data_IF_993450062062
#
_entry.id   IF_993450062062
#
_cell.length_a   1.000
_cell.length_b   1.000
_cell.length_c   1.000
_cell.angle_alpha   90.00
_cell.angle_beta   90.00
_cell.angle_gamma   90.00
#
_symmetry.space_group_name_H-M   'P 1'
#
loop_
_entity.id
_entity.type
_entity.pdbx_description
1 polymer ?
#
# COMPACT_ATOMS: atom_id res chain seq x y z
N UNK A 1 -18.84 28.95 -26.71
CA UNK A 1 -17.13 28.66 -27.45
C UNK A 1 -16.77 29.06 -26.37
N UNK A 2 -16.36 30.67 -25.84
CA UNK A 2 -15.55 30.65 -24.79
C UNK A 2 -15.27 29.79 -23.75
N UNK A 3 -15.93 28.84 -23.59
CA UNK A 3 -15.70 28.47 -22.17
C UNK A 3 -15.54 26.56 -22.71
N UNK A 4 -15.27 26.25 -23.69
CA UNK A 4 -14.69 25.08 -24.40
C UNK A 4 -13.35 25.23 -25.00
N UNK A 5 -13.24 26.20 -25.74
CA UNK A 5 -12.20 26.68 -26.64
C UNK A 5 -10.93 27.99 -26.16
N UNK A 6 -9.92 27.09 -25.81
CA UNK A 6 -9.25 26.18 -26.21
C UNK A 6 -9.69 25.38 -25.26
N UNK A 7 -9.04 24.32 -25.41
CA UNK A 7 -9.52 22.81 -23.91
C UNK A 7 -8.20 22.85 -23.51
N UNK A 8 -7.78 22.40 -22.52
CA UNK A 8 -6.98 22.47 -22.03
C UNK A 8 -5.88 21.07 -22.28
N UNK A 9 -6.29 19.80 -22.63
CA UNK A 9 -5.74 18.57 -23.10
C UNK A 9 -5.93 17.82 -24.01
N UNK A 10 -4.90 17.42 -25.25
CA UNK A 10 -5.26 16.70 -25.95
C UNK A 10 -4.65 15.22 -25.79
N UNK A 11 -5.63 14.26 -26.13
CA UNK A 11 -5.12 12.80 -25.80
C UNK A 11 -5.07 12.06 -26.97
N UNK A 12 -3.57 11.69 -27.52
CA UNK A 12 -3.69 11.09 -28.71
C UNK A 12 -2.39 9.90 -28.94
N UNK A 13 -2.10 9.14 -29.62
CA UNK A 13 -1.56 8.39 -30.56
C UNK A 13 -0.12 9.21 -31.08
N UNK A 14 1.35 9.02 -31.39
CA UNK A 14 2.15 9.75 -32.04
C UNK A 14 1.89 9.45 -33.65
N UNK A 15 1.54 8.33 -33.73
CA UNK A 15 1.39 8.45 -35.27
C UNK A 15 0.67 9.23 -35.85
N UNK A 16 -0.35 10.14 -35.17
CA UNK A 16 -1.18 10.72 -35.94
C UNK A 16 -1.20 12.24 -35.49
N UNK A 17 0.06 12.66 -35.15
CA UNK A 17 0.48 13.66 -34.74
C UNK A 17 0.61 15.11 -35.91
N UNK A 18 1.16 14.61 -37.18
CA UNK A 18 1.05 15.22 -38.42
C UNK A 18 -0.45 15.47 -39.11
N UNK A 19 -1.04 14.00 -38.66
CA UNK A 19 -2.37 14.44 -39.76
C UNK A 19 -3.23 14.68 -39.30
N UNK A 20 -3.62 14.94 -37.75
CA UNK A 20 -4.06 15.31 -36.88
C UNK A 20 -4.03 16.33 -35.76
N UNK A 21 -2.96 16.40 -35.12
CA UNK A 21 -3.10 17.34 -34.15
C UNK A 21 -2.04 18.81 -34.41
N UNK A 22 -1.29 18.68 -36.10
CA UNK A 22 -0.65 19.51 -37.04
C UNK A 22 -1.97 20.40 -37.21
N UNK A 23 -3.03 19.55 -37.72
CA UNK A 23 -4.36 20.08 -38.67
C UNK A 23 -4.58 21.13 -37.67
N UNK A 24 -5.03 20.70 -36.66
CA UNK A 24 -5.92 21.27 -35.30
C UNK A 24 -5.09 22.62 -35.09
N UNK A 25 -4.27 22.43 -34.67
CA UNK A 25 -3.22 23.93 -34.49
C UNK A 25 -3.19 24.41 -35.73
N UNK A 26 -3.31 24.20 -37.09
CA UNK A 26 -2.99 25.29 -38.25
C UNK A 26 -4.18 26.04 -38.52
N UNK A 27 -5.74 24.88 -38.53
CA UNK A 27 -7.06 25.22 -38.23
C UNK A 27 -7.89 26.46 -36.81
N UNK A 28 -6.61 26.06 -35.77
CA UNK A 28 -7.17 27.02 -34.81
C UNK A 28 -6.56 28.40 -34.94
N UNK A 29 -5.33 28.72 -35.28
CA UNK A 29 -4.35 29.27 -35.73
C UNK A 29 -5.00 30.40 -36.69
N UNK A 30 -5.42 29.62 -37.61
CA UNK A 30 -5.88 30.39 -38.42
C UNK A 30 -7.47 31.11 -38.56
N UNK A 31 -8.55 30.00 -37.93
CA UNK A 31 -9.80 30.79 -37.59
C UNK A 31 -9.76 31.39 -36.26
N UNK A 32 -8.97 30.97 -35.34
CA UNK A 32 -9.13 32.06 -33.76
C UNK A 32 -8.24 32.59 -33.59
N UNK A 33 -7.06 32.29 -34.21
CA UNK A 33 -6.17 33.03 -33.27
C UNK A 33 -5.22 32.37 -32.19
N UNK A 34 -5.98 31.46 -31.49
CA UNK A 34 -5.55 30.95 -30.29
C UNK A 34 -5.11 29.41 -31.01
N UNK A 35 -4.28 28.90 -29.65
CA UNK A 35 -3.97 27.09 -29.69
C UNK A 35 -4.85 26.48 -29.30
N UNK A 36 -5.45 25.33 -30.32
CA UNK A 36 -6.62 24.62 -29.59
C UNK A 36 -6.67 23.98 -28.37
N UNK A 37 -5.19 23.58 -27.61
CA UNK A 37 -5.08 23.18 -26.39
C UNK A 37 -3.69 23.50 -25.95
N UNK A 38 -3.93 23.34 -24.56
CA UNK A 38 -2.28 23.73 -24.16
C UNK A 38 -1.11 22.57 -23.91
N UNK A 39 -1.58 21.30 -23.67
CA UNK A 39 -1.07 20.35 -23.87
C UNK A 39 -1.59 19.01 -24.93
N UNK A 40 -0.43 18.20 -25.41
CA UNK A 40 -0.67 17.07 -26.58
C UNK A 40 -0.43 15.72 -25.41
N UNK A 41 -1.14 14.76 -24.89
CA UNK A 41 -0.76 13.87 -24.52
C UNK A 41 -0.64 12.56 -25.42
N UNK A 42 0.36 12.06 -25.90
CA UNK A 42 1.17 10.73 -26.32
C UNK A 42 0.94 9.50 -25.72
N UNK A 43 -0.25 8.88 -26.44
CA UNK A 43 -0.05 7.45 -25.37
C UNK A 43 0.14 6.42 -25.99
N UNK A 44 1.08 5.06 -25.66
CA UNK A 44 1.42 4.14 -26.17
C UNK A 44 0.35 3.63 -27.18
N UNK A 45 1.40 2.57 -28.18
CA UNK A 45 0.58 1.70 -28.90
C UNK A 45 0.16 0.57 -28.50
N UNK A 46 -0.97 -0.27 -28.32
CA UNK A 46 -0.80 -1.92 -27.96
C UNK A 46 0.07 -2.59 -28.71
N UNK A 47 0.37 -3.80 -28.04
CA UNK A 47 1.14 -4.27 -28.65
C UNK A 47 1.07 -5.85 -27.84
N UNK A 48 1.19 -7.06 -28.39
CA UNK A 48 1.03 -8.24 -27.86
C UNK A 48 2.42 -8.43 -27.18
N UNK A 49 2.28 -9.73 -26.16
CA UNK A 49 3.19 -10.31 -25.38
C UNK A 49 4.85 -10.53 -26.41
N UNK A 50 5.05 -10.35 -28.05
CA UNK A 50 5.60 -10.67 -28.62
C UNK A 50 6.44 -9.44 -28.89
N UNK A 51 5.49 -8.16 -28.85
CA UNK A 51 5.85 -7.27 -28.95
C UNK A 51 5.78 -6.65 -30.50
N UNK A 52 4.92 -7.33 -31.13
CA UNK A 52 4.20 -6.93 -32.42
C UNK A 52 3.05 -5.74 -31.99
N UNK A 53 2.55 -5.00 -32.95
CA UNK A 53 1.48 -3.99 -32.99
C UNK A 53 0.78 -4.90 -32.98
N UNK A 54 -0.94 -4.59 -32.07
CA UNK A 54 -1.97 -5.73 -32.20
C UNK A 54 -2.92 -5.26 -33.48
N UNK A 55 -3.63 -6.57 -34.60
CA UNK A 55 -4.52 -5.57 -35.61
C UNK A 55 -5.67 -6.66 -35.69
N UNK A 56 -6.73 -6.09 -35.92
CA UNK A 56 -7.68 -7.56 -36.34
C UNK A 56 -7.03 -8.82 -37.68
N UNK A 57 -6.24 -7.89 -38.46
CA UNK A 57 -5.42 -8.69 -39.63
C UNK A 57 -4.47 -9.75 -39.09
N UNK A 58 -4.08 -9.62 -37.99
CA UNK A 58 -2.85 -10.72 -37.22
C UNK A 58 -3.59 -11.27 -36.54
N UNK A 59 -5.04 -11.07 -36.21
CA UNK A 59 -5.53 -12.14 -35.21
C UNK A 59 -5.08 -12.22 -33.60
N UNK A 60 -4.07 -11.20 -33.77
CA UNK A 60 -3.71 -10.84 -32.05
C UNK A 60 -3.86 -9.82 -31.03
N UNK A 61 -5.46 -9.41 -31.81
CA UNK A 61 -5.72 -8.23 -30.94
C UNK A 61 -7.63 -9.29 -30.37
N UNK A 62 -7.58 -9.34 -29.00
CA UNK A 62 -8.73 -9.78 -28.18
C UNK A 62 -9.68 -8.68 -28.79
N UNK A 63 -11.28 -9.52 -28.69
CA UNK A 63 -12.07 -8.65 -28.63
C UNK A 63 -12.57 -7.81 -27.13
N UNK A 64 -12.73 -6.69 -27.19
CA UNK A 64 -12.80 -6.22 -26.27
C UNK A 64 -14.45 -6.45 -25.46
N UNK A 65 -15.06 -6.39 -25.59
CA UNK A 65 -16.48 -6.86 -25.30
C UNK A 65 -16.40 -8.75 -24.91
N UNK A 66 -15.47 -9.23 -25.19
CA UNK A 66 -15.08 -10.69 -24.50
C UNK A 66 -13.98 -10.41 -23.37
N UNK A 67 -13.59 -9.36 -23.59
CA UNK A 67 -12.95 -8.82 -21.91
C UNK A 67 -13.56 -8.21 -21.26
N UNK A 68 -14.27 -7.64 -21.12
CA UNK A 68 -15.43 -7.01 -20.47
C UNK A 68 -16.21 -8.01 -19.81
N UNK A 69 -16.94 -9.11 -20.81
CA UNK A 69 -17.58 -10.37 -19.95
C UNK A 69 -17.12 -11.10 -18.67
N UNK A 70 -15.39 -11.03 -19.24
CA UNK A 70 -14.91 -12.46 -18.81
C UNK A 70 -14.48 -11.67 -17.19
N UNK A 71 -13.79 -10.07 -17.36
CA UNK A 71 -12.81 -9.31 -16.21
C UNK A 71 -13.89 -8.33 -15.65
N UNK A 72 -15.03 -7.64 -16.31
CA UNK A 72 -15.40 -6.51 -16.16
C UNK A 72 -14.91 -5.62 -16.62
N UNK A 73 -15.90 -4.64 -16.96
CA UNK A 73 -15.39 -3.30 -17.70
C UNK A 73 -14.11 -2.56 -16.49
N UNK A 74 -14.89 -2.27 -15.10
CA UNK A 74 -13.39 -1.63 -14.34
C UNK A 74 -12.30 -2.93 -14.48
N UNK A 75 -12.04 -4.29 -14.31
CA UNK A 75 -11.02 -4.63 -14.71
C UNK A 75 -9.87 -4.50 -15.68
N UNK A 76 -10.80 -4.54 -16.93
CA UNK A 76 -10.57 -3.95 -18.23
C UNK A 76 -9.64 -2.98 -18.29
N UNK A 77 -10.21 -1.87 -17.59
CA UNK A 77 -10.04 -0.69 -17.88
C UNK A 77 -8.36 -0.07 -16.97
N UNK A 78 -8.77 -0.94 -15.77
CA UNK A 78 -7.17 -0.94 -14.44
C UNK A 78 -6.00 -1.67 -15.04
N UNK A 79 -6.35 -2.95 -15.70
CA UNK A 79 -5.54 -3.73 -16.36
C UNK A 79 -4.37 -3.08 -17.46
N UNK A 80 -5.59 -2.31 -18.71
CA UNK A 80 -5.10 -1.67 -19.79
C UNK A 80 -3.70 -0.66 -19.45
N UNK A 81 -4.86 0.22 -18.02
CA UNK A 81 -3.51 1.50 -17.33
C UNK A 81 -2.48 0.43 -16.83
N UNK A 82 -2.70 -0.61 -16.42
CA UNK A 82 -1.12 -0.93 -15.65
C UNK A 82 -0.03 -1.19 -16.39
N UNK A 83 -1.27 -1.67 -17.98
CA UNK A 83 0.14 -1.75 -18.95
C UNK A 83 0.35 -0.54 -19.72
N UNK A 84 0.34 0.50 -19.41
CA UNK A 84 0.61 1.76 -20.04
C UNK A 84 1.69 2.66 -19.37
N UNK A 85 2.68 2.35 -19.32
CA UNK A 85 3.83 3.82 -18.72
C UNK A 85 4.16 4.94 -19.62
N UNK A 86 4.13 5.74 -18.96
CA UNK A 86 4.38 6.92 -19.77
C UNK A 86 5.45 6.90 -20.34
N UNK A 87 4.53 7.43 -21.94
CA UNK A 87 5.83 7.54 -22.90
C UNK A 87 6.34 6.57 -23.66
N UNK A 88 5.95 5.40 -23.59
CA UNK A 88 6.26 3.56 -23.94
C UNK A 88 5.01 3.14 -24.99
N UNK A 89 5.28 2.33 -25.61
CA UNK A 89 4.74 1.28 -26.19
C UNK A 89 3.61 0.38 -24.67
N UNK A 90 2.44 -0.14 -25.10
CA UNK A 90 1.96 -0.69 -24.07
C UNK A 90 1.88 -2.07 -24.65
N UNK A 91 2.37 -2.92 -23.70
CA UNK A 91 2.80 -4.52 -23.64
C UNK A 91 1.37 -5.29 -23.00
N UNK A 92 0.25 -5.31 -23.70
CA UNK A 92 -0.78 -5.95 -23.46
C UNK A 92 -1.07 -7.57 -22.61
N UNK A 93 -1.06 -7.45 -21.66
CA UNK A 93 -1.39 -8.94 -21.04
C UNK A 93 -2.54 -9.08 -20.38
N UNK A 94 -3.53 -10.23 -20.96
CA UNK A 94 -4.70 -10.48 -20.19
C UNK A 94 -4.55 -10.69 -18.11
N UNK A 95 -3.63 -11.15 -17.58
CA UNK A 95 -3.38 -11.09 -16.55
C UNK A 95 -3.29 -9.74 -16.21
N UNK A 96 -3.22 -8.96 -16.39
CA UNK A 96 -3.47 -7.33 -16.34
C UNK A 96 -5.08 -7.04 -15.96
N UNK A 97 -5.91 -7.66 -16.94
CA UNK A 97 -7.23 -7.78 -17.02
C UNK A 97 -7.86 -8.57 -15.70
N UNK A 98 -7.24 -9.58 -15.33
CA UNK A 98 -7.53 -10.44 -13.71
C UNK A 98 -7.21 -9.80 -12.99
N UNK A 99 -5.87 -9.19 -12.64
CA UNK A 99 -5.64 -7.84 -11.15
C UNK A 99 -6.31 -7.01 -11.06
N UNK A 100 -6.90 -6.40 -12.68
CA UNK A 100 -7.67 -5.35 -12.15
C UNK A 100 -9.51 -5.93 -11.72
N UNK A 101 -9.89 -7.07 -12.41
CA UNK A 101 -10.84 -8.02 -11.79
C UNK A 101 -11.08 -8.37 -9.97
N UNK A 102 -9.70 -8.54 -9.72
CA UNK A 102 -9.16 -8.93 -8.18
C UNK A 102 -9.40 -8.09 -7.12
N UNK A 103 -8.81 -7.01 -8.14
CA UNK A 103 -8.75 -5.55 -7.31
C UNK A 103 -10.24 -5.09 -7.32
N UNK A 104 -11.40 -5.04 -7.81
CA UNK A 104 -12.56 -4.70 -8.00
C UNK A 104 -13.54 -5.81 -6.61
N UNK A 105 -12.84 -7.06 -6.67
CA UNK A 105 -13.47 -7.84 -5.65
C UNK A 105 -12.94 -7.69 -4.65
N UNK A 106 -11.79 -7.02 -4.39
CA UNK A 106 -11.41 -6.90 -3.17
C UNK A 106 -12.11 -4.99 -2.69
N UNK A 107 -12.38 -4.36 -3.15
CA UNK A 107 -13.29 -3.44 -2.60
C UNK A 107 -14.04 -3.20 -2.22
N UNK A 108 -15.10 -4.47 -3.03
CA UNK A 108 -16.54 -5.19 -2.83
C UNK A 108 -16.05 -5.72 -1.34
N UNK A 109 -15.57 -6.46 -1.18
CA UNK A 109 -15.42 -7.56 0.29
C UNK A 109 -14.97 -6.49 1.60
N UNK A 110 -14.61 -5.42 0.87
CA UNK A 110 -14.32 -4.42 1.80
C UNK A 110 -15.50 -3.87 2.40
N UNK A 111 -16.08 -3.22 0.96
CA UNK A 111 -17.18 -2.69 0.98
C UNK A 111 -18.39 -3.22 2.41
N UNK A 112 -18.50 -4.68 1.95
CA UNK A 112 -19.41 -5.74 2.39
C UNK A 112 -18.44 -6.51 4.03
N UNK A 113 -17.36 -6.11 4.19
CA UNK A 113 -17.22 -6.25 5.69
C UNK A 113 -17.68 -5.14 6.24
N UNK A 114 -17.53 -3.63 6.07
CA UNK A 114 -18.05 -2.65 6.74
C UNK A 114 -19.08 -2.32 6.69
N UNK A 115 -20.05 -2.84 5.79
CA UNK A 115 -21.73 -2.83 5.95
C UNK A 115 -21.85 -4.09 6.90
N UNK A 116 -21.20 -5.01 7.07
CA UNK A 116 -21.66 -5.82 8.17
C UNK A 116 -21.40 -5.43 9.71
N UNK A 117 -20.81 -4.65 10.06
CA UNK A 117 -21.06 -4.05 10.97
C UNK A 117 -21.97 -3.65 12.04
N UNK A 118 -22.14 -4.28 13.24
CA UNK A 118 -22.93 -4.11 13.75
C UNK A 118 -22.62 -2.47 14.69
N UNK A 119 -23.36 -1.37 14.58
CA UNK A 119 -22.74 -0.16 15.20
C UNK A 119 -23.47 -0.25 16.45
N UNK A 120 -22.53 0.15 17.82
CA UNK A 120 -23.28 0.38 18.92
C UNK A 120 -23.86 1.34 19.05
N UNK A 121 -24.98 1.19 19.81
CA UNK A 121 -26.33 2.24 20.11
C UNK A 121 -25.13 3.17 20.61
N UNK A 122 -25.79 5.05 21.41
CA UNK A 122 -25.04 5.76 22.05
C UNK A 122 -25.55 5.71 23.52
N UNK A 123 -26.44 4.41 23.70
CA UNK A 123 -26.34 3.97 25.42
C UNK A 123 -25.56 3.00 25.75
N UNK A 124 -24.86 2.55 24.71
CA UNK A 124 -24.21 1.15 24.96
C UNK A 124 -23.02 1.26 26.15
N UNK A 125 -22.39 2.40 26.06
CA UNK A 125 -21.59 2.36 26.91
C UNK A 125 -19.67 1.87 26.11
N UNK A 126 -20.01 1.64 24.47
CA UNK A 126 -19.29 1.26 23.51
C UNK A 126 -18.36 2.19 23.01
N UNK A 127 -16.92 2.75 23.71
CA UNK A 127 -16.16 3.51 23.11
C UNK A 127 -15.42 3.41 22.05
N UNK A 128 -14.88 3.79 21.49
CA UNK A 128 -13.20 4.05 20.42
C UNK A 128 -12.05 2.90 21.55
N UNK A 129 -11.78 2.39 21.16
CA UNK A 129 -10.23 1.74 22.08
C UNK A 129 -8.91 2.53 21.39
N UNK A 130 -8.03 2.46 22.01
CA UNK A 130 -6.61 2.92 21.63
C UNK A 130 -6.21 2.34 20.33
N UNK A 131 -6.06 1.25 20.02
CA UNK A 131 -5.98 0.57 18.95
C UNK A 131 -7.00 1.19 17.97
N UNK A 132 -7.75 1.57 17.45
CA UNK A 132 -8.88 1.80 16.92
C UNK A 132 -8.51 3.50 16.81
N UNK A 133 -8.36 4.09 17.60
CA UNK A 133 -8.10 5.62 17.72
C UNK A 133 -6.59 5.56 17.05
N UNK A 134 -5.45 4.57 17.20
CA UNK A 134 -4.28 4.80 16.43
C UNK A 134 -4.46 4.56 14.90
N UNK A 135 -5.35 3.72 14.61
CA UNK A 135 -5.58 3.34 13.33
C UNK A 135 -5.93 4.18 12.55
N UNK A 136 -7.06 4.68 12.98
CA UNK A 136 -7.65 6.05 12.35
C UNK A 136 -6.82 6.96 12.07
N UNK A 137 -5.56 7.56 13.44
CA UNK A 137 -5.02 8.84 12.81
C UNK A 137 -4.04 8.13 11.81
N UNK A 138 -3.69 7.33 11.90
CA UNK A 138 -2.58 6.45 10.91
C UNK A 138 -3.12 6.72 10.01
N UNK A 139 -3.80 6.04 9.78
CA UNK A 139 -4.18 6.36 8.16
C UNK A 139 -5.14 7.43 7.63
N UNK A 140 -5.21 8.19 8.35
CA UNK A 140 -5.47 9.31 8.02
C UNK A 140 -4.55 10.30 7.25
N UNK A 141 -2.91 10.08 7.94
CA UNK A 141 -1.76 10.68 7.68
C UNK A 141 -1.80 10.02 6.49
N UNK A 142 -1.97 8.85 6.25
CA UNK A 142 -0.88 7.81 5.30
C UNK A 142 -2.35 8.11 4.28
N UNK A 143 -3.15 8.35 4.00
CA UNK A 143 -4.10 8.76 3.14
C UNK A 143 -4.12 10.13 2.46
N UNK A 144 -3.68 10.74 3.19
CA UNK A 144 -2.88 12.14 3.12
C UNK A 144 -1.76 12.71 2.15
N UNK A 145 -0.88 11.61 2.68
CA UNK A 145 0.72 10.82 1.89
C UNK A 145 0.27 10.34 0.61
N UNK A 146 -0.16 9.87 0.73
CA UNK A 146 -0.40 9.06 -0.51
C UNK A 146 -1.38 9.87 -1.70
N UNK A 147 -2.23 10.64 -1.22
CA UNK A 147 -2.72 12.23 -1.94
C UNK A 147 -1.96 13.11 -2.75
N UNK A 148 -1.05 13.10 -1.44
CA UNK A 148 0.13 14.27 -2.46
C UNK A 148 0.96 13.20 -3.53
N UNK A 149 1.51 11.92 -3.29
CA UNK A 149 2.14 11.42 -4.52
C UNK A 149 1.53 10.60 -5.23
N UNK A 150 -0.30 10.97 -5.80
CA UNK A 150 -1.29 10.80 -6.68
C UNK A 150 -1.31 11.73 -7.06
N UNK A 151 -1.37 13.22 -6.72
CA UNK A 151 -1.51 14.63 -7.11
C UNK A 151 -0.32 14.96 -7.90
N UNK A 152 0.87 14.90 -7.42
CA UNK A 152 2.12 14.45 -8.00
C UNK A 152 2.07 13.89 -9.59
N UNK A 153 1.93 12.77 -9.67
CA UNK A 153 1.78 11.66 -10.59
C UNK A 153 0.71 12.32 -11.60
N UNK A 154 -0.20 12.70 -11.38
CA UNK A 154 -1.20 13.58 -12.35
C UNK A 154 -1.33 14.52 -12.48
N UNK A 155 -0.72 14.99 -12.16
CA UNK A 155 0.69 16.60 -12.65
C UNK A 155 1.25 16.15 -13.94
N UNK A 156 2.16 15.37 -13.54
CA UNK A 156 3.27 14.95 -14.30
C UNK A 156 2.95 13.95 -15.83
N UNK A 157 1.26 12.90 -15.65
CA UNK A 157 0.66 12.51 -16.38
C UNK A 157 1.27 11.12 -16.73
N UNK A 158 1.50 11.19 -15.18
CA UNK A 158 2.02 9.60 -14.92
C UNK A 158 0.81 8.87 -14.01
N UNK A 159 0.21 8.48 -15.27
CA UNK A 159 -1.19 7.82 -15.00
C UNK A 159 -1.27 5.98 -14.73
N UNK A 160 -0.17 5.70 -14.77
CA UNK A 160 0.05 4.21 -14.16
C UNK A 160 0.39 4.46 -12.72
N UNK A 161 1.88 5.11 -12.80
CA UNK A 161 2.41 5.12 -11.54
C UNK A 161 0.70 6.00 -10.58
N UNK A 162 -0.03 6.96 -10.64
CA UNK A 162 -1.36 7.02 -9.92
C UNK A 162 -1.96 6.02 -9.58
N UNK A 163 -2.55 5.40 -10.52
CA UNK A 163 -2.83 4.04 -10.49
C UNK A 163 -2.15 3.15 -9.30
N UNK A 164 -1.18 2.55 -9.61
CA UNK A 164 -0.56 1.72 -8.72
C UNK A 164 -0.19 2.40 -7.46
N UNK A 165 -0.22 3.17 -7.17
CA UNK A 165 -0.19 4.40 -5.82
C UNK A 165 -1.57 4.15 -5.22
N UNK A 166 -2.64 4.21 -5.87
CA UNK A 166 -3.93 3.89 -5.42
C UNK A 166 -4.31 2.45 -5.29
N UNK A 167 -3.56 1.50 -5.85
CA UNK A 167 -3.94 0.29 -5.69
C UNK A 167 -3.05 0.02 -4.36
N UNK A 168 -2.14 0.59 -3.91
CA UNK A 168 -1.43 -0.14 -2.84
C UNK A 168 -1.63 0.58 -1.75
N UNK A 169 -2.12 1.70 -1.70
CA UNK A 169 -2.91 2.39 -0.62
C UNK A 169 -4.23 1.62 -0.19
N UNK A 170 -5.05 1.43 -1.22
CA UNK A 170 -6.41 0.30 -0.80
C UNK A 170 -5.88 -0.77 -0.29
N UNK A 171 -5.58 -1.66 -1.32
CA UNK A 171 -5.21 -2.86 -1.37
C UNK A 171 -4.41 -3.41 0.08
N UNK A 172 -3.01 -3.13 0.44
CA UNK A 172 -1.98 -2.92 1.18
C UNK A 172 -2.48 -2.15 2.60
N UNK A 173 -2.76 -0.89 2.86
CA UNK A 173 -2.88 0.07 3.34
C UNK A 173 -3.64 0.06 4.46
N UNK A 174 -5.59 0.05 3.30
CA UNK A 174 -6.37 -0.05 3.66
C UNK A 174 -6.77 -0.93 4.17
N UNK A 175 -6.94 -1.75 2.80
CA UNK A 175 -7.21 -3.67 3.36
C UNK A 175 -6.84 -4.35 4.28
N UNK A 176 -5.25 -4.45 3.93
CA UNK A 176 -4.58 -5.22 5.01
C UNK A 176 -4.28 -4.91 6.25
N UNK A 177 -4.43 -3.63 6.58
CA UNK A 177 -3.48 -2.72 8.04
C UNK A 177 -4.62 -2.05 8.44
N UNK A 178 -5.70 -1.43 7.88
CA UNK A 178 -6.24 -0.43 8.90
C UNK A 178 -8.16 -1.13 9.11
N UNK A 179 -8.25 -2.00 7.96
CA UNK A 179 -9.48 -2.70 8.27
C UNK A 179 -9.27 -3.75 9.46
N UNK A 180 -8.09 -4.36 9.39
CA UNK A 180 -7.51 -5.17 10.29
C UNK A 180 -7.60 -4.91 11.68
N UNK A 181 -6.72 -3.47 11.41
CA UNK A 181 -7.26 -2.61 12.86
C UNK A 181 -8.36 -2.31 13.47
N UNK A 182 -9.05 -2.43 12.60
CA UNK A 182 -10.32 -1.88 13.56
C UNK A 182 -11.67 -2.60 13.76
N UNK A 183 -11.47 -3.85 13.13
CA UNK A 183 -12.44 -4.87 12.87
C UNK A 183 -12.67 -5.47 14.68
N UNK A 184 -13.89 -5.63 15.29
CA UNK A 184 -14.70 -5.94 16.29
C UNK A 184 -13.95 -7.06 16.65
N UNK A 185 -14.11 -7.15 18.13
CA UNK A 185 -13.07 -8.23 18.84
C UNK A 185 -14.49 -9.66 18.33
N UNK A 186 -14.07 -10.84 19.14
CA UNK A 186 -14.87 -11.81 18.61
C UNK A 186 -14.64 -12.54 20.20
N UNK A 187 -15.88 -12.02 20.74
CA UNK A 187 -16.21 -12.90 22.03
C UNK A 187 -17.44 -14.15 22.13
N UNK A 188 -17.17 -15.14 22.67
CA UNK A 188 -18.01 -16.24 22.31
C UNK A 188 -18.99 -16.66 21.54
N UNK A 189 -17.79 -16.37 20.02
CA UNK A 189 -17.36 -16.69 19.32
C UNK A 189 -19.13 -15.72 17.93
N UNK A 190 -18.81 -14.56 18.68
CA UNK A 190 -20.06 -13.35 18.38
C UNK A 190 -18.85 -12.09 17.90
N UNK A 191 -19.49 -11.67 17.30
CA UNK A 191 -18.61 -9.95 16.63
C UNK A 191 -19.42 -8.70 17.76
N UNK A 192 -18.44 -8.58 17.62
CA UNK A 192 -18.60 -7.41 19.31
C UNK A 192 -19.45 -6.20 18.15
N UNK A 193 -20.11 -5.14 18.82
CA UNK A 193 -20.33 -3.97 17.81
C UNK A 193 -19.35 -3.12 17.79
N UNK A 194 -18.96 -2.22 17.25
CA UNK A 194 -17.66 -1.32 16.61
C UNK A 194 -18.80 0.08 17.16
N UNK A 195 -18.13 0.93 17.86
CA UNK A 195 -18.36 2.06 18.35
C UNK A 195 -18.51 3.23 16.94
N UNK A 196 -19.34 4.26 17.13
CA UNK A 196 -19.77 4.99 16.10
C UNK A 196 -18.76 5.56 15.49
N UNK A 197 -18.03 6.17 16.31
CA UNK A 197 -16.73 7.15 15.78
C UNK A 197 -15.65 6.43 14.86
N UNK A 198 -15.38 5.14 15.37
CA UNK A 198 -14.41 4.42 14.44
C UNK A 198 -15.23 3.59 13.10
N UNK A 199 -16.47 3.81 12.85
CA UNK A 199 -17.41 3.68 11.57
C UNK A 199 -17.91 4.87 11.21
N UNK A 200 -17.89 5.57 11.27
CA UNK A 200 -17.95 6.81 10.62
C UNK A 200 -16.39 6.91 10.14
N UNK A 201 -15.42 6.91 10.83
CA UNK A 201 -13.95 7.15 10.43
C UNK A 201 -13.63 6.66 9.13
N UNK A 202 -14.31 5.22 9.10
CA UNK A 202 -14.56 4.27 8.49
C UNK A 202 -14.94 4.46 7.06
N UNK A 203 -16.04 4.51 6.72
CA UNK A 203 -17.07 5.16 6.14
C UNK A 203 -15.96 6.54 5.36
N UNK A 204 -15.89 7.18 5.70
CA UNK A 204 -15.65 8.34 4.91
C UNK A 204 -14.31 7.98 4.74
N UNK A 205 -13.48 7.53 5.08
CA UNK A 205 -12.10 6.87 4.36
C UNK A 205 -12.13 6.02 3.20
N UNK A 206 -13.48 5.38 3.22
CA UNK A 206 -13.97 4.37 2.29
C UNK A 206 -14.09 5.27 1.29
N UNK A 207 -14.78 6.54 1.13
CA UNK A 207 -15.83 7.34 0.08
C UNK A 207 -14.61 8.02 -0.06
N UNK A 208 -13.40 8.81 0.23
CA UNK A 208 -12.17 9.04 -0.10
C UNK A 208 -11.69 8.09 -1.19
N UNK A 209 -11.33 7.10 -1.04
CA UNK A 209 -10.91 6.11 -1.31
C UNK A 209 -11.45 5.82 -3.02
N UNK A 210 -12.94 5.59 -2.69
CA UNK A 210 -13.87 5.30 -3.51
C UNK A 210 -13.65 6.74 -4.84
N UNK A 211 -13.66 7.66 -4.36
CA UNK A 211 -12.93 9.23 -5.35
C UNK A 211 -12.04 8.50 -6.16
N UNK A 212 -11.02 8.56 -5.54
CA UNK A 212 -9.70 8.65 -5.92
C UNK A 212 -9.56 7.23 -7.00
N UNK A 213 -10.60 6.25 -6.61
CA UNK A 213 -10.19 4.81 -7.53
C UNK A 213 -11.46 5.59 -8.81
N UNK A 214 -12.42 5.98 -8.74
CA UNK A 214 -13.54 6.93 -9.63
C UNK A 214 -13.02 6.59 -10.87
N UNK A 215 -11.30 7.42 -11.16
CA UNK A 215 -11.41 7.99 -12.30
C UNK A 215 -10.68 6.51 -13.09
N UNK A 216 -10.06 5.98 -12.78
CA UNK A 216 -9.89 4.24 -13.13
C UNK A 216 -11.24 3.03 -13.39
N UNK A 217 -12.00 3.11 -12.29
CA UNK A 217 -13.10 1.94 -11.71
C UNK A 217 -14.63 2.67 -11.76
N UNK A 218 -14.92 3.40 -12.90
CA UNK A 218 -15.87 3.81 -12.12
C UNK A 218 -17.55 3.32 -12.24
N UNK A 219 -17.37 2.41 -12.27
CA UNK A 219 -18.91 0.94 -12.25
C UNK A 219 -18.77 1.16 -10.85
N UNK A 220 -18.07 -0.14 -10.41
CA UNK A 220 -17.99 -0.56 -9.11
C UNK A 220 -17.81 0.80 -7.74
N UNK A 221 -16.92 1.46 -8.50
CA UNK A 221 -16.70 2.99 -7.27
C UNK A 221 -18.59 3.79 -7.32
N UNK A 222 -19.39 3.80 -8.11
CA UNK A 222 -20.59 5.07 -8.48
C UNK A 222 -21.34 3.57 -7.46
N UNK A 223 -21.44 2.27 -7.94
CA UNK A 223 -22.17 1.03 -7.13
C UNK A 223 -22.05 1.63 -5.70
N UNK A 224 -20.93 1.30 -5.35
CA UNK A 224 -20.74 1.35 -3.77
C UNK A 224 -20.80 2.87 -3.17
N UNK A 225 -20.89 3.85 -3.70
CA UNK A 225 -20.98 4.76 -3.34
C UNK A 225 -22.78 5.08 -3.09
N UNK A 226 -23.62 4.96 -3.71
CA UNK A 226 -25.04 4.66 -3.55
C UNK A 226 -25.39 3.71 -2.90
N UNK A 227 -24.86 2.62 -2.45
CA UNK A 227 -24.67 1.71 -1.76
C UNK A 227 -23.99 2.05 0.02
N UNK A 228 -23.42 2.74 -0.27
CA UNK A 228 -23.19 3.34 1.31
C UNK A 228 -23.99 3.73 1.78
N UNK A 229 -24.50 5.31 1.45
CA UNK A 229 -25.55 6.10 1.86
C UNK A 229 -26.74 6.60 0.84
N UNK A 230 -27.84 6.87 1.23
CA UNK A 230 -29.08 7.25 0.70
C UNK A 230 -29.13 8.84 -0.07
N UNK A 231 -28.71 8.57 -1.58
CA UNK A 231 -28.02 9.44 -2.24
C UNK A 231 -28.98 9.80 -3.09
N UNK A 232 -29.20 10.92 -4.12
CA UNK A 232 -30.19 10.90 -5.12
C UNK A 232 -29.46 10.58 -6.41
N UNK A 233 -30.13 10.18 -7.40
CA UNK A 233 -29.45 9.80 -8.71
C UNK A 233 -28.69 10.70 -9.10
N UNK A 234 -28.49 11.82 -8.92
CA UNK A 234 -27.64 13.27 -9.62
C UNK A 234 -26.88 13.21 -8.82
N UNK A 235 -26.56 13.03 -7.02
CA UNK A 235 -25.39 12.86 -6.07
C UNK A 235 -24.76 11.67 -7.07
N UNK A 236 -23.98 11.42 -8.01
CA UNK A 236 -23.06 10.85 -8.81
C UNK A 236 -21.91 11.08 -8.08
N UNK A 237 -20.65 9.96 -7.95
CA UNK A 237 -19.54 10.22 -7.12
C UNK A 237 -18.44 11.13 -8.63
N UNK A 238 -18.41 10.77 -9.57
CA UNK A 238 -18.04 11.78 -10.69
C UNK A 238 -17.86 13.44 -10.20
N UNK A 239 -19.15 14.08 -9.72
CA UNK A 239 -19.31 15.23 -9.43
C UNK A 239 -18.49 15.92 -8.24
N UNK A 240 -18.26 14.55 -7.37
CA UNK A 240 -18.29 14.84 -5.98
C UNK A 240 -16.95 15.55 -5.75
N UNK A 241 -16.35 15.99 -4.50
CA UNK A 241 -15.09 17.35 -4.27
C UNK A 241 -14.08 15.94 -4.22
N UNK A 242 -12.99 16.28 -5.17
CA UNK A 242 -11.57 15.32 -4.55
C UNK A 242 -11.35 15.33 -3.28
N UNK A 243 -10.44 14.36 -2.83
CA UNK A 243 -10.29 14.74 -1.26
C UNK A 243 -9.28 15.43 -0.98
N UNK A 244 -9.60 15.75 0.54
CA UNK A 244 -8.33 16.96 0.34
C UNK A 244 -7.21 16.37 1.24
N UNK A 245 -5.88 17.15 0.96
CA UNK A 245 -4.73 16.81 2.17
C UNK A 245 -4.64 17.22 3.32
N UNK A 246 -4.72 17.04 4.37
CA UNK A 246 -4.00 17.32 5.47
C UNK A 246 -2.46 18.38 5.41
N UNK A 247 -3.28 19.72 6.19
CA UNK A 247 -2.41 21.13 5.98
C UNK A 247 -0.61 20.21 6.64
N UNK A 248 -0.53 19.63 7.62
CA UNK A 248 0.46 19.00 7.69
C UNK A 248 0.45 17.75 8.32
N UNK A 249 1.35 16.63 7.69
CA UNK A 249 1.11 15.29 7.96
C UNK A 249 1.99 15.07 9.21
N UNK A 250 2.24 14.26 10.09
CA UNK A 250 3.01 13.66 11.02
C UNK A 250 3.87 12.28 10.75
N UNK A 251 4.63 12.79 10.51
CA UNK A 251 5.99 11.78 9.78
C UNK A 251 6.10 10.79 10.83
N UNK A 252 6.71 11.50 11.86
CA UNK A 252 6.91 10.27 12.76
C UNK A 252 5.99 9.39 13.27
N UNK A 253 4.40 9.83 13.18
CA UNK A 253 3.60 8.71 13.28
C UNK A 253 3.60 7.84 12.06
N UNK A 254 3.39 8.20 10.87
CA UNK A 254 4.24 7.48 10.00
C UNK A 254 5.05 6.51 9.79
N UNK A 255 6.12 6.60 10.57
CA UNK A 255 7.70 6.00 10.55
C UNK A 255 7.10 5.24 11.90
N UNK A 256 6.85 5.42 12.99
CA UNK A 256 6.77 4.57 13.97
C UNK A 256 5.28 3.54 13.51
N UNK A 257 4.64 3.52 12.74
CA UNK A 257 3.44 2.32 12.54
C UNK A 257 4.46 1.71 11.16
N UNK A 258 5.01 2.00 10.42
CA UNK A 258 5.93 1.53 9.96
C UNK A 258 6.91 0.25 10.83
N UNK A 259 7.56 0.69 11.99
CA UNK A 259 8.04 -0.46 12.56
C UNK A 259 7.16 -1.25 13.41
N UNK A 260 5.93 -0.36 13.77
CA UNK A 260 4.83 -1.00 13.99
C UNK A 260 4.81 -2.51 13.03
N UNK A 261 4.20 -2.06 11.72
CA UNK A 261 4.48 -3.43 10.83
C UNK A 261 4.81 -3.96 10.66
N UNK A 262 6.35 -4.18 10.72
CA UNK A 262 7.59 -4.66 11.11
C UNK A 262 7.51 -5.68 12.40
N UNK A 263 6.98 -5.59 13.25
CA UNK A 263 6.97 -6.47 14.33
C UNK A 263 5.95 -6.88 14.39
N UNK A 264 4.77 -7.30 14.08
CA UNK A 264 3.39 -7.45 13.43
C UNK A 264 3.84 -8.58 12.65
N UNK A 265 4.23 -8.23 11.48
CA UNK A 265 5.16 -9.56 10.26
C UNK A 265 6.16 -10.31 11.01
N UNK A 266 7.13 -9.93 12.13
CA UNK A 266 8.02 -10.54 11.99
C UNK A 266 7.13 -11.97 12.98
N UNK A 267 6.36 -11.28 14.23
CA UNK A 267 5.96 -11.92 14.85
C UNK A 267 5.10 -13.41 14.41
N UNK A 268 4.59 -13.07 13.21
CA UNK A 268 3.36 -13.73 12.39
C UNK A 268 4.79 -15.06 11.67
N UNK A 269 6.15 -14.22 11.23
CA UNK A 269 6.67 -15.14 10.95
C UNK A 269 6.87 -15.87 11.64
N UNK A 270 7.62 -15.95 12.80
CA UNK A 270 7.97 -16.85 14.34
C UNK A 270 6.61 -17.44 14.58
N UNK A 271 5.77 -17.27 14.67
CA UNK A 271 4.61 -18.21 14.46
C UNK A 271 4.55 -19.61 13.33
N UNK A 272 4.64 -19.20 12.10
CA UNK A 272 4.60 -19.85 11.07
C UNK A 272 6.03 -20.78 11.59
N UNK A 273 7.12 -20.45 11.62
CA UNK A 273 8.29 -20.96 11.73
C UNK A 273 8.20 -21.75 12.78
N UNK A 274 7.71 -21.31 14.43
CA UNK A 274 7.61 -22.38 15.34
C UNK A 274 6.22 -23.42 15.25
N UNK A 275 5.76 -23.67 14.37
CA UNK A 275 4.36 -23.63 13.78
C UNK A 275 3.45 -23.44 15.28
N UNK A 276 3.37 -22.38 15.61
CA UNK A 276 2.73 -22.03 17.21
C UNK A 276 1.48 -21.62 16.44
N UNK A 277 0.29 -21.87 17.10
CA UNK A 277 -1.41 -21.59 16.41
C UNK A 277 -1.62 -19.86 16.60
N UNK A 278 -1.77 -19.38 15.22
CA UNK A 278 -2.69 -18.44 15.32
C UNK A 278 -3.38 -17.69 16.46
N UNK A 279 -4.37 -18.69 16.81
CA UNK A 279 -4.90 -18.89 18.43
C UNK A 279 -4.59 -18.36 19.60
N UNK A 280 -2.78 -18.64 19.64
CA UNK A 280 -2.17 -18.92 21.03
C UNK A 280 -1.83 -17.58 21.20
N UNK A 281 -1.92 -16.92 21.90
CA UNK A 281 -1.33 -15.22 22.50
C UNK A 281 -0.02 -15.27 22.85
N UNK A 282 0.78 -14.65 22.74
CA UNK A 282 2.15 -14.62 22.88
C UNK A 282 2.60 -13.69 23.95
N UNK A 283 3.43 -13.24 24.55
CA UNK A 283 4.33 -12.16 25.22
C UNK A 283 5.31 -11.66 24.45
N UNK A 284 5.73 -10.51 23.97
CA UNK A 284 6.22 -9.80 23.32
C UNK A 284 7.00 -8.43 24.37
N UNK A 285 8.48 -8.47 24.89
CA UNK A 285 9.22 -7.51 25.35
C UNK A 285 9.87 -6.88 24.34
N UNK A 286 10.31 -5.65 24.22
CA UNK A 286 11.34 -4.79 23.83
C UNK A 286 12.37 -4.26 24.23
N UNK A 287 13.66 -4.34 24.49
CA UNK A 287 14.07 -4.11 25.04
C UNK A 287 14.62 -2.29 24.65
N UNK A 288 13.94 -1.52 25.67
CA UNK A 288 14.25 0.05 25.31
C UNK A 288 13.95 0.59 26.75
N UNK A 289 14.37 1.81 27.42
CA UNK A 289 13.83 2.70 28.11
C UNK A 289 12.60 3.11 27.78
N UNK A 290 11.85 3.52 26.44
CA UNK A 290 10.64 3.69 26.83
C UNK A 290 9.13 3.02 27.92
N UNK A 291 8.59 3.78 27.89
CA UNK A 291 7.13 2.98 28.92
C UNK A 291 6.45 2.78 27.86
N UNK A 292 5.99 3.11 27.30
CA UNK A 292 4.58 3.01 26.13
C UNK A 292 5.06 3.82 24.64
N UNK A 293 4.28 3.01 23.33
CA UNK A 293 4.32 3.61 22.26
C UNK A 293 2.46 3.91 22.31
N UNK A 294 2.31 4.71 21.20
CA UNK A 294 1.00 4.84 20.49
C UNK A 294 0.32 3.81 20.09
N UNK A 295 1.31 3.00 19.71
CA UNK A 295 0.38 2.04 18.10
C UNK A 295 0.73 0.45 19.71
N UNK A 296 0.98 0.21 20.87
CA UNK A 296 1.58 -0.95 21.66
C UNK A 296 -0.32 -1.79 21.62
N UNK A 297 -0.76 -0.88 21.68
CA UNK A 297 -2.50 -1.86 21.48
C UNK A 297 -2.86 -2.40 20.36
N UNK A 298 -2.65 -1.63 19.37
CA UNK A 298 -2.68 -1.64 18.04
C UNK A 298 -1.65 -3.30 17.27
N UNK A 299 -0.75 -3.13 18.07
CA UNK A 299 0.91 -4.58 17.48
C UNK A 299 0.21 -5.49 18.54
N UNK A 300 -0.05 -5.43 19.72
CA UNK A 300 -0.86 -6.34 20.11
C UNK A 300 -2.32 -7.28 19.69
N UNK A 301 -2.82 -6.12 18.90
CA UNK A 301 -3.98 -6.61 18.40
C UNK A 301 -3.83 -7.83 16.91
N UNK A 302 -3.24 -6.68 15.88
CA UNK A 302 -2.58 -7.33 14.98
C UNK A 302 -1.53 -8.54 15.16
N UNK A 303 -1.36 -8.69 16.16
CA UNK A 303 0.09 -10.18 15.47
C UNK A 303 -0.70 -10.75 17.36
N UNK A 304 -1.86 -11.23 17.55
CA UNK A 304 -2.34 -11.68 18.78
C UNK A 304 -1.71 -11.64 20.37
N UNK A 305 -1.17 -10.89 20.67
CA UNK A 305 -0.72 -10.60 21.92
C UNK A 305 -1.30 -10.71 23.38
N UNK A 306 -0.82 -11.67 24.31
CA UNK A 306 -1.39 -11.15 25.71
C UNK A 306 -0.92 -10.23 26.23
N UNK A 307 0.15 -9.88 25.82
CA UNK A 307 1.44 -9.03 26.64
C UNK A 307 2.20 -8.08 25.96
N UNK A 308 2.16 -6.84 25.52
CA UNK A 308 3.76 -5.80 24.69
C UNK A 308 4.31 -5.13 25.86
N UNK A 309 5.27 -5.53 26.64
CA UNK A 309 5.99 -4.70 27.44
C UNK A 309 7.73 -4.15 27.32
N UNK A 310 7.78 -3.35 28.02
CA UNK A 310 9.54 -3.11 27.97
C UNK A 310 10.14 -3.14 28.61
N UNK A 311 11.48 -3.74 28.23
CA UNK A 311 12.85 -3.97 29.46
C UNK A 311 14.03 -3.66 29.21
N UNK A 312 15.05 -3.61 30.16
CA UNK A 312 16.05 -3.11 30.08
C UNK A 312 16.96 -3.99 30.33
N UNK A 313 16.90 -5.09 30.22
CA UNK A 313 16.99 -6.51 30.48
C UNK A 313 16.79 -7.02 29.41
N UNK A 314 17.64 -8.18 29.16
CA UNK A 314 17.65 -9.43 28.39
C UNK A 314 16.74 -10.72 29.04
N UNK A 315 15.47 -10.94 28.22
CA UNK A 315 14.80 -11.90 29.08
C UNK A 315 15.70 -13.14 28.65
N UNK A 316 15.91 -14.45 29.40
CA UNK A 316 16.69 -15.45 29.36
C UNK A 316 15.82 -16.42 28.42
N UNK A 317 15.89 -17.47 28.08
CA UNK A 317 15.12 -18.48 27.54
C UNK A 317 13.92 -18.06 26.58
N UNK A 318 14.20 -16.85 26.10
CA UNK A 318 13.43 -16.08 24.86
C UNK A 318 13.95 -16.33 23.65
N UNK A 319 13.02 -16.66 22.61
CA UNK A 319 13.50 -16.29 21.23
C UNK A 319 13.63 -14.80 21.09
N UNK A 320 14.52 -14.51 20.76
CA UNK A 320 14.82 -13.14 20.13
C UNK A 320 14.98 -12.98 18.71
N UNK A 321 15.07 -11.05 18.35
CA UNK A 321 14.85 -10.97 16.81
C UNK A 321 15.24 -9.48 17.29
N UNK A 322 15.56 -8.99 15.79
CA UNK A 322 15.98 -7.53 16.50
C UNK A 322 15.15 -6.78 14.61
N UNK A 323 14.62 -5.45 14.94
CA UNK A 323 14.24 -4.64 14.16
C UNK A 323 14.64 -3.70 14.21
N UNK A 324 15.77 -3.38 13.12
CA UNK A 324 16.71 -2.07 13.22
C UNK A 324 17.66 -2.13 14.35
N UNK A 325 17.41 -1.28 15.17
CA UNK A 325 18.69 -1.19 16.17
C UNK A 325 17.73 -2.11 17.38
N UNK A 326 16.73 -2.03 17.62
CA UNK A 326 15.84 -2.78 18.90
C UNK A 326 15.83 -4.22 18.83
N UNK A 327 16.04 -4.74 20.05
CA UNK A 327 15.88 -6.01 20.21
C UNK A 327 14.58 -6.48 20.74
N UNK A 328 13.85 -7.10 20.33
CA UNK A 328 13.00 -7.96 21.02
C UNK A 328 12.87 -9.38 21.42
N UNK A 329 12.16 -9.87 22.70
CA UNK A 329 11.95 -11.40 23.06
C UNK A 329 10.72 -11.57 22.88
N UNK A 330 10.49 -12.79 23.07
CA UNK A 330 9.48 -13.87 22.95
C UNK A 330 9.36 -14.88 23.88
N UNK A 331 9.03 -14.97 24.99
CA UNK A 331 9.14 -16.33 25.91
C UNK A 331 8.17 -17.07 24.78
N UNK A 332 8.61 -18.42 24.57
CA UNK A 332 8.48 -19.08 23.89
C UNK A 332 8.20 -20.57 25.16
N UNK A 333 7.51 -21.26 25.76
CA UNK A 333 7.23 -22.37 26.32
C UNK A 333 7.12 -23.72 25.43
N UNK A 334 7.60 -23.73 24.51
CA UNK A 334 7.80 -24.68 23.55
C UNK A 334 9.35 -25.19 23.51
N UNK A 335 9.51 -26.47 23.53
CA UNK A 335 11.06 -27.01 23.24
C UNK A 335 11.73 -26.58 21.90
N UNK A 336 12.75 -25.60 22.45
CA UNK A 336 13.09 -25.50 20.64
C UNK A 336 14.30 -26.51 20.26
N UNK A 337 13.65 -27.23 19.12
CA UNK A 337 15.16 -28.32 18.60
C UNK A 337 16.19 -26.97 18.28
N UNK A 338 17.06 -27.22 19.19
CA UNK A 338 18.32 -26.40 19.05
C UNK A 338 19.41 -26.68 17.99
N UNK A 339 19.52 -27.71 17.42
CA UNK A 339 20.15 -28.36 15.57
C UNK A 339 19.51 -27.52 15.20
N UNK A 340 18.23 -27.72 14.82
CA UNK A 340 17.77 -26.50 13.81
C UNK A 340 17.78 -25.17 14.06
N UNK A 341 17.82 -24.48 15.11
CA UNK A 341 17.96 -23.18 15.30
C UNK A 341 19.02 -23.12 15.00
N UNK A 342 20.15 -23.57 15.22
CA UNK A 342 21.60 -23.37 15.33
C UNK A 342 21.27 -23.40 13.77
N UNK A 343 21.02 -24.62 12.67
CA UNK A 343 21.37 -24.53 11.54
C UNK A 343 20.83 -22.98 10.48
N UNK A 344 19.59 -22.60 10.94
CA UNK A 344 18.60 -21.25 10.65
C UNK A 344 19.76 -20.39 11.31
N UNK A 345 20.42 -20.16 12.51
CA UNK A 345 21.00 -18.84 12.43
C UNK A 345 22.04 -19.32 11.96
N UNK A 346 22.67 -19.72 11.77
CA UNK A 346 23.89 -20.33 11.01
C UNK A 346 24.34 -19.39 9.37
N UNK A 347 22.69 -19.97 9.09
CA UNK A 347 22.55 -19.62 7.68
C UNK A 347 22.38 -17.85 7.45
N UNK A 348 21.37 -17.49 8.51
CA UNK A 348 20.84 -16.43 8.80
C UNK A 348 22.18 -14.92 8.85
N UNK A 349 23.17 -15.83 9.41
CA UNK A 349 24.39 -14.84 10.15
C UNK A 349 25.14 -15.07 8.77
N UNK A 350 25.37 -16.18 7.59
CA UNK A 350 26.17 -16.17 6.84
C UNK A 350 25.68 -14.94 5.60
N UNK A 351 23.94 -15.07 6.15
CA UNK A 351 24.05 -14.08 4.57
C UNK A 351 23.60 -12.58 5.10
N UNK A 352 23.75 -12.52 6.37
CA UNK A 352 23.93 -11.02 7.05
C UNK A 352 25.43 -10.57 6.56
N UNK A 353 26.62 -10.95 7.00
CA UNK A 353 27.69 -11.43 6.95
C UNK A 353 28.24 -11.48 4.95
N UNK A 354 27.34 -11.73 4.27
CA UNK A 354 27.75 -11.15 2.61
C UNK A 354 26.52 -10.04 2.46
N UNK A 355 25.89 -9.76 2.88
CA UNK A 355 24.98 -8.37 2.51
C UNK A 355 25.84 -7.02 3.10
N UNK A 356 26.62 -6.95 4.43
CA UNK A 356 27.44 -6.17 4.97
C UNK A 356 28.59 -6.12 4.28
N UNK A 357 29.30 -7.25 3.88
CA UNK A 357 30.09 -6.81 2.69
C UNK A 357 30.14 -6.61 1.42
N UNK A 358 28.68 -6.36 0.91
CA UNK A 358 28.11 -6.31 -0.01
C UNK A 358 28.09 -4.20 -0.40
N UNK A 359 27.86 -4.03 0.84
CA UNK A 359 27.51 -2.44 1.62
C UNK A 359 28.41 -1.74 2.04
N UNK A 360 29.63 -2.38 2.17
CA UNK A 360 30.86 -1.87 2.64
C UNK A 360 31.99 -1.79 0.99
N UNK A 361 31.52 -2.80 0.40
CA UNK A 361 32.13 -2.61 -1.08
C UNK A 361 32.10 -1.44 -1.72
N UNK A 362 30.65 -0.82 -1.39
CA UNK A 362 29.84 0.97 -2.52
C UNK A 362 30.62 1.63 -1.71
N UNK A 363 30.67 1.72 -0.10
CA UNK A 363 31.21 2.64 0.57
C UNK A 363 32.46 2.83 0.89
N UNK A 364 33.31 1.67 0.41
CA UNK A 364 34.71 2.09 -0.06
C UNK A 364 35.10 2.18 -1.32
N UNK A 365 34.26 2.16 -2.27
CA UNK A 365 34.22 3.03 -3.71
C UNK A 365 34.16 4.22 -3.68
N UNK A 366 35.42 4.83 -3.99
CA UNK A 366 35.67 6.31 -3.83
C UNK A 366 34.60 7.02 -5.22
N UNK A 367 34.37 6.28 -6.14
CA UNK A 367 33.97 7.28 -7.60
C UNK A 367 32.40 7.19 -7.10
N UNK A 368 32.12 6.28 -6.46
CA UNK A 368 30.41 6.04 -5.74
C UNK A 368 29.96 7.40 -4.64
N UNK A 369 31.67 7.18 -3.82
CA UNK A 369 30.99 7.86 -2.69
C UNK A 369 31.03 9.95 -3.49
N UNK A 370 32.09 9.54 -3.84
CA UNK A 370 31.89 11.42 -4.24
C UNK A 370 31.00 11.69 -5.43
N UNK A 371 30.30 10.81 -6.10
CA UNK A 371 29.51 11.47 -7.13
C UNK A 371 27.76 10.93 -6.83
N UNK A 372 27.58 10.52 -5.60
CA UNK A 372 25.75 9.64 -5.45
C UNK A 372 25.76 10.89 -4.53
N UNK A 373 24.36 11.27 -3.90
CA UNK A 373 23.66 11.91 -3.58
C UNK A 373 23.78 11.92 -1.86
N UNK A 374 24.29 12.77 -0.72
CA UNK A 374 23.95 12.69 0.44
C UNK A 374 23.25 11.61 1.11
N UNK A 375 21.83 11.60 0.57
CA UNK A 375 20.71 11.09 1.14
C UNK A 375 21.21 9.07 0.86
N UNK A 376 21.68 9.06 -0.29
CA UNK A 376 21.71 7.62 -1.16
C UNK A 376 23.11 7.32 -0.07
N UNK A 377 24.48 8.32 0.10
CA UNK A 377 25.39 7.79 1.24
C UNK A 377 24.86 7.36 2.54
N UNK A 378 23.76 8.52 3.04
CA UNK A 378 23.57 8.27 4.52
C UNK A 378 22.64 7.12 4.47
N UNK A 379 21.71 6.65 3.80
CA UNK A 379 21.06 5.22 3.53
C UNK A 379 21.83 4.27 3.10
N UNK A 380 23.36 4.10 2.60
CA UNK A 380 23.76 2.87 2.76
C UNK A 380 24.86 2.85 3.94
N UNK A 381 25.18 3.92 4.79
CA UNK A 381 25.79 3.88 5.95
C UNK A 381 24.49 3.33 6.71
N UNK A 382 23.47 3.69 6.49
CA UNK A 382 22.41 2.71 7.91
C UNK A 382 22.13 1.68 7.74
N UNK A 383 21.94 1.15 6.09
CA UNK A 383 22.37 -0.37 6.48
C UNK A 383 23.02 -1.00 6.51
N UNK A 384 24.77 -0.54 6.40
CA UNK A 384 25.92 -0.56 7.14
C UNK A 384 25.64 -0.81 8.90
N UNK A 385 25.21 0.06 9.42
CA UNK A 385 25.12 -0.01 10.78
C UNK A 385 24.26 -1.25 11.12
N UNK A 386 22.84 -1.13 10.81
CA UNK A 386 21.75 -2.32 10.97
C UNK A 386 22.19 -3.71 10.30
N UNK A 387 22.96 -3.84 9.83
CA UNK A 387 23.77 -5.20 9.43
C UNK A 387 24.55 -5.68 10.53
N UNK A 388 25.15 -4.87 10.54
CA UNK A 388 26.52 -5.29 12.14
C UNK A 388 25.89 -5.11 13.43
N UNK A 389 24.40 -4.35 13.48
CA UNK A 389 23.19 -4.49 14.76
C UNK A 389 23.48 -6.13 14.66
N UNK A 390 22.33 -6.80 13.16
CA UNK A 390 22.10 -7.58 13.01
C UNK A 390 22.93 -9.00 13.29
N UNK A 391 23.87 -9.18 12.64
CA UNK A 391 25.14 -9.93 12.71
C UNK A 391 25.79 -9.78 14.52
N UNK A 392 25.73 -9.09 15.05
CA UNK A 392 25.92 -9.06 16.24
C UNK A 392 24.65 -10.01 17.44
N UNK A 393 23.73 -9.58 17.08
CA UNK A 393 22.82 -10.35 18.02
C UNK A 393 22.25 -11.44 17.09
N UNK A 394 22.75 -11.95 16.10
CA UNK A 394 22.79 -13.90 15.63
C UNK A 394 24.06 -14.65 16.20
N UNK A 395 24.63 -13.52 16.24
CA UNK A 395 26.39 -14.00 17.16
C UNK A 395 25.99 -14.46 18.77
N UNK A 396 25.48 -13.77 19.15
CA UNK A 396 25.02 -13.90 20.58
C UNK A 396 24.04 -14.99 20.54
N UNK A 397 23.11 -15.38 20.03
CA UNK A 397 21.83 -15.98 20.02
C UNK A 397 22.82 -17.43 19.79
N UNK A 398 23.23 -17.32 18.94
CA UNK A 398 24.78 -18.64 18.60
C UNK A 398 25.13 -19.13 19.94
N UNK A 399 25.73 -18.38 20.21
CA UNK A 399 26.45 -18.47 21.65
C UNK A 399 25.58 -18.60 22.76
N UNK A 400 24.24 -18.60 22.66
CA UNK A 400 23.32 -18.94 23.89
C UNK A 400 22.37 -20.19 23.74
N UNK A 401 22.99 -21.00 22.10
CA UNK A 401 22.51 -22.15 22.14
C UNK A 401 23.47 -23.42 22.29
N UNK A 402 24.70 -22.96 23.22
CA UNK A 402 25.66 -23.50 23.48
C UNK A 402 25.78 -24.27 25.05
#
# INVERSE_FOLDING_TARGET
LKYYYPTNDLVTAPEILFFWVARMIIAGKEYTGLKPFTNVYLTGIVRDKQGRKMSKSLGNSPDPLDLIEKYGADGVRVGMLLCSPAGNDLMFDESYCEQGRNFANKVWNAFRLIKGFEVASSESGITQSNAQKSAITWFENKLSEQLEIINDHYSKYRMSDALMATYKLVWDDYCAWYLEAIKPDFIDGKAQPIDKDTYNATINFLESLLKIMHPWMPFITEEIWHLLNERSEMDCIIVAEWPKQLEKLDDKQLAEFEVSKEIVTTVRNVRAQKQLSPKEKLAIFEKSDADRSYFDELIMKLANLSEFSYTKDKVEGAFSFQIKTTEFYIPLTTNINVDEERERLTKELDYNKGFLKSVMVKLSNEKFVANAKPEVIASERKKESDALSKIASIEEQLNSLK
#
